data_IF_721552549313
#
_entry.id   IF_721552549313
#
_cell.length_a   1.000
_cell.length_b   1.000
_cell.length_c   1.000
_cell.angle_alpha   90.00
_cell.angle_beta   90.00
_cell.angle_gamma   90.00
#
_symmetry.space_group_name_H-M   'P 1'
#
loop_
_entity.id
_entity.type
_entity.pdbx_description
1 polymer ?
#
# COMPACT_ATOMS: atom_id res chain seq x y z
N UNK A 1 20.30 37.27 31.61
CA UNK A 1 21.22 36.74 30.84
C UNK A 1 20.64 35.73 29.48
N UNK A 2 20.55 36.45 27.85
CA UNK A 2 20.06 35.63 26.99
C UNK A 2 20.78 34.20 26.42
N UNK A 3 20.31 33.57 26.37
CA UNK A 3 20.53 31.88 26.00
C UNK A 3 20.11 31.97 24.01
N UNK A 4 20.85 32.75 23.28
CA UNK A 4 20.80 32.33 21.93
C UNK A 4 20.43 30.77 21.58
N UNK A 5 19.56 30.65 20.95
CA UNK A 5 19.45 29.07 20.17
C UNK A 5 20.32 29.30 18.94
N UNK A 6 21.47 28.11 19.03
CA UNK A 6 22.00 28.52 17.96
C UNK A 6 21.69 26.82 17.27
N UNK A 7 20.98 27.33 15.63
CA UNK A 7 20.41 26.37 14.64
C UNK A 7 21.60 25.09 14.28
N UNK A 8 21.64 24.25 14.80
CA UNK A 8 22.01 23.44 14.35
C UNK A 8 21.44 22.95 13.00
N UNK A 9 22.22 23.19 12.39
CA UNK A 9 22.32 22.58 10.66
C UNK A 9 21.82 21.17 10.75
N UNK A 10 20.51 20.40 10.73
CA UNK A 10 20.20 18.99 10.48
C UNK A 10 20.80 18.64 9.05
N UNK A 11 21.70 17.18 9.02
CA UNK A 11 22.26 16.73 8.03
C UNK A 11 21.32 16.10 7.16
N UNK A 12 20.50 16.62 5.72
CA UNK A 12 20.47 15.90 4.45
C UNK A 12 20.42 14.30 4.42
N UNK A 13 18.80 13.96 4.42
CA UNK A 13 18.26 12.71 3.54
C UNK A 13 19.15 12.11 2.70
N UNK A 14 20.22 11.29 2.78
CA UNK A 14 20.63 10.73 1.16
C UNK A 14 20.13 10.87 0.08
N UNK A 15 20.12 11.46 -0.63
CA UNK A 15 19.44 11.65 -2.12
C UNK A 15 18.64 10.69 -2.66
N UNK A 16 17.56 10.56 -3.23
CA UNK A 16 17.19 9.79 -3.62
C UNK A 16 18.13 10.08 -5.19
N UNK A 17 18.02 8.41 -6.13
CA UNK A 17 18.83 8.91 -7.81
C UNK A 17 18.09 8.80 -8.65
N UNK A 18 17.40 9.20 -9.98
CA UNK A 18 17.26 9.04 -11.09
C UNK A 18 17.49 7.26 -11.71
N UNK A 19 17.13 6.61 -11.74
CA UNK A 19 17.31 5.25 -12.30
C UNK A 19 17.44 5.17 -14.04
N UNK A 20 17.14 5.98 -14.45
CA UNK A 20 17.24 6.35 -16.02
C UNK A 20 18.72 7.23 -16.05
N UNK A 21 19.20 8.43 -15.35
CA UNK A 21 19.95 9.08 -15.60
C UNK A 21 21.13 9.55 -14.56
N UNK A 22 20.58 9.08 -13.16
CA UNK A 22 21.97 9.22 -11.90
C UNK A 22 21.91 10.43 -11.66
N UNK A 23 21.02 11.34 -11.97
CA UNK A 23 20.31 12.70 -11.62
C UNK A 23 19.55 12.66 -10.13
N UNK A 24 19.47 14.13 -9.70
CA UNK A 24 19.03 13.84 -8.27
C UNK A 24 17.44 13.10 -8.41
N UNK A 25 16.77 12.03 -7.74
CA UNK A 25 15.13 12.07 -8.27
C UNK A 25 14.42 12.94 -7.23
N UNK A 26 13.05 13.29 -7.98
CA UNK A 26 12.15 14.11 -7.17
C UNK A 26 11.21 12.91 -6.53
N UNK A 27 11.09 12.09 -6.87
CA UNK A 27 10.11 10.70 -7.09
C UNK A 27 9.91 9.47 -7.94
N UNK A 28 8.85 8.81 -7.50
CA UNK A 28 8.63 7.95 -8.70
C UNK A 28 7.29 8.68 -9.84
N UNK A 29 7.79 7.92 -10.45
CA UNK A 29 7.03 9.01 -12.20
C UNK A 29 7.03 7.66 -12.99
N UNK A 30 5.99 7.62 -13.28
CA UNK A 30 5.48 6.44 -14.16
C UNK A 30 5.72 4.79 -13.91
N UNK A 31 5.85 4.33 -12.75
CA UNK A 31 6.77 3.28 -11.97
C UNK A 31 8.01 3.32 -12.23
N UNK A 32 8.63 4.66 -11.97
CA UNK A 32 10.21 4.44 -12.03
C UNK A 32 10.75 5.97 -10.82
N UNK A 33 11.38 5.88 -10.07
CA UNK A 33 12.49 6.56 -9.45
C UNK A 33 12.80 7.34 -10.43
N UNK A 34 12.57 8.73 -10.92
CA UNK A 34 13.35 9.46 -11.37
C UNK A 34 13.42 11.31 -11.65
N UNK A 35 14.29 11.45 -12.29
CA UNK A 35 14.30 13.18 -11.58
C UNK A 35 13.12 13.94 -12.92
N UNK A 36 12.78 15.20 -12.60
CA UNK A 36 11.56 15.89 -13.38
C UNK A 36 12.17 15.82 -14.84
N UNK A 37 13.34 15.62 -15.29
CA UNK A 37 14.33 15.38 -16.86
C UNK A 37 13.02 14.46 -17.13
N UNK A 38 13.57 13.19 -16.63
CA UNK A 38 12.91 12.24 -17.17
C UNK A 38 11.65 11.93 -17.22
N UNK A 39 11.07 12.31 -16.35
CA UNK A 39 9.65 12.20 -15.70
C UNK A 39 9.16 12.61 -17.26
N UNK A 40 9.39 14.31 -17.86
CA UNK A 40 8.94 14.97 -18.78
C UNK A 40 8.91 14.41 -20.01
N UNK A 41 10.27 14.11 -20.52
CA UNK A 41 11.03 13.24 -21.33
C UNK A 41 9.56 11.94 -21.39
N UNK A 42 9.93 11.54 -20.97
CA UNK A 42 9.29 10.04 -20.63
C UNK A 42 7.15 10.48 -21.31
N UNK A 43 7.26 11.36 -20.93
CA UNK A 43 5.91 12.02 -21.29
C UNK A 43 5.00 12.57 -22.16
N UNK A 44 6.28 13.13 -23.04
CA UNK A 44 6.37 13.31 -24.53
C UNK A 44 6.99 12.34 -25.56
N UNK A 45 7.72 11.40 -25.11
CA UNK A 45 7.52 10.73 -25.91
C UNK A 45 7.28 9.00 -26.34
N UNK A 46 6.94 8.66 -24.94
CA UNK A 46 6.71 7.14 -24.71
C UNK A 46 5.46 6.37 -25.83
N UNK A 47 4.38 7.85 -26.44
CA UNK A 47 3.57 7.36 -27.41
C UNK A 47 4.58 7.86 -29.42
N UNK A 48 5.55 8.35 -29.03
CA UNK A 48 6.03 9.14 -29.86
C UNK A 48 6.76 7.59 -31.09
N UNK A 49 7.05 8.07 -32.15
CA UNK A 49 7.87 7.25 -32.76
C UNK A 49 9.56 7.16 -32.67
N UNK A 50 9.57 7.94 -31.90
CA UNK A 50 11.27 7.91 -31.02
C UNK A 50 11.93 6.22 -30.89
N UNK A 51 11.07 5.75 -30.73
CA UNK A 51 11.87 4.11 -30.49
C UNK A 51 12.09 3.55 -31.72
N UNK A 52 11.72 4.16 -32.81
CA UNK A 52 12.11 3.57 -34.41
C UNK A 52 13.20 4.38 -34.86
N UNK A 53 13.52 5.61 -34.37
CA UNK A 53 14.53 6.33 -34.72
C UNK A 53 16.16 5.89 -34.61
N UNK A 54 17.04 5.88 -35.35
CA UNK A 54 18.10 5.29 -35.41
C UNK A 54 19.48 6.09 -34.54
N UNK A 55 19.81 5.02 -33.50
CA UNK A 55 20.89 5.59 -32.55
C UNK A 55 21.86 5.76 -33.33
N UNK A 56 22.64 6.98 -33.26
CA UNK A 56 24.36 7.02 -33.61
C UNK A 56 25.14 6.34 -33.45
N UNK A 57 25.05 5.50 -32.44
CA UNK A 57 26.27 5.12 -31.46
C UNK A 57 26.05 3.06 -31.30
N UNK A 58 25.37 2.87 -32.30
CA UNK A 58 25.12 1.50 -31.95
C UNK A 58 24.11 0.79 -30.74
N UNK A 59 23.43 1.81 -30.66
CA UNK A 59 22.08 1.49 -29.60
C UNK A 59 22.79 1.54 -27.95
N UNK A 60 23.59 1.66 -27.72
CA UNK A 60 24.43 1.17 -26.46
C UNK A 60 24.46 2.57 -25.99
N UNK A 61 24.18 3.47 -25.71
CA UNK A 61 24.50 4.86 -25.58
C UNK A 61 24.30 4.86 -23.85
N UNK A 62 25.47 5.33 -23.16
CA UNK A 62 25.37 5.32 -21.27
C UNK A 62 24.68 6.69 -21.09
N UNK A 63 23.13 6.61 -20.31
CA UNK A 63 22.52 8.10 -20.19
C UNK A 63 22.76 8.51 -18.72
N UNK A 64 23.37 9.54 -18.57
CA UNK A 64 24.19 10.10 -17.32
C UNK A 64 23.46 11.39 -17.56
N UNK A 65 23.36 12.24 -16.33
CA UNK A 65 22.67 13.67 -16.40
C UNK A 65 23.22 14.46 -17.28
N UNK A 66 25.09 14.09 -17.75
CA UNK A 66 25.08 15.54 -18.45
C UNK A 66 24.98 14.40 -20.25
N UNK A 67 24.95 13.41 -20.21
CA UNK A 67 24.71 12.80 -21.96
C UNK A 67 23.33 12.09 -22.38
N UNK A 68 22.28 12.62 -21.27
CA UNK A 68 20.50 12.17 -20.80
C UNK A 68 20.10 13.18 -22.39
N UNK A 69 21.22 13.83 -22.95
CA UNK A 69 20.67 14.60 -24.39
C UNK A 69 21.04 14.16 -25.93
N UNK A 70 21.94 13.44 -25.33
CA UNK A 70 22.72 13.16 -26.92
C UNK A 70 21.91 12.04 -27.43
N UNK A 71 21.68 10.88 -26.64
CA UNK A 71 20.97 10.21 -28.23
C UNK A 71 19.19 9.70 -27.39
N UNK A 72 18.06 10.33 -28.03
CA UNK A 72 16.92 10.53 -27.28
C UNK A 72 16.32 8.92 -27.86
N UNK A 73 16.50 8.35 -28.43
CA UNK A 73 16.37 7.10 -28.35
C UNK A 73 16.85 6.03 -27.53
N UNK A 74 18.17 6.01 -27.34
CA UNK A 74 18.52 4.89 -26.35
C UNK A 74 17.64 5.40 -24.87
N UNK A 75 17.98 6.69 -24.71
CA UNK A 75 17.43 7.47 -23.21
C UNK A 75 15.94 6.95 -23.36
N UNK A 76 15.01 7.07 -24.76
CA UNK A 76 13.42 6.07 -24.29
C UNK A 76 13.67 5.41 -24.16
N UNK A 77 14.61 4.14 -24.47
CA UNK A 77 14.92 2.43 -24.43
C UNK A 77 14.73 2.36 -22.91
N UNK A 78 15.90 2.83 -22.46
CA UNK A 78 16.23 2.92 -21.30
C UNK A 78 15.47 3.35 -20.21
N UNK A 79 14.50 4.21 -20.17
CA UNK A 79 12.87 3.99 -19.41
C UNK A 79 12.10 2.94 -19.67
N UNK A 80 12.13 2.46 -20.66
CA UNK A 80 10.87 1.33 -20.57
C UNK A 80 11.81 0.45 -19.77
N UNK A 81 13.05 0.03 -20.20
CA UNK A 81 13.82 -0.79 -20.16
C UNK A 81 13.84 -0.81 -18.22
N UNK A 82 13.85 0.38 -17.77
CA UNK A 82 13.73 0.29 -15.97
C UNK A 82 12.22 0.50 -15.60
N UNK A 83 11.29 -0.09 -16.65
CA UNK A 83 10.38 -0.16 -16.05
C UNK A 83 9.08 1.05 -16.28
N UNK A 84 9.59 2.07 -17.28
CA UNK A 84 8.23 3.29 -16.78
C UNK A 84 7.46 2.91 -18.26
N UNK A 85 6.08 3.01 -17.39
CA UNK A 85 4.31 2.07 -17.75
C UNK A 85 4.04 4.00 -18.90
N UNK A 86 3.57 2.77 -19.89
CA UNK A 86 3.08 4.40 -20.98
C UNK A 86 1.74 4.14 -20.96
N UNK A 87 1.10 2.77 -20.10
CA UNK A 87 -0.48 3.04 -19.81
C UNK A 87 -0.63 3.98 -18.78
N UNK A 88 0.19 4.53 -17.79
CA UNK A 88 -0.03 5.72 -16.60
C UNK A 88 0.00 6.61 -17.17
N UNK A 89 0.54 6.95 -18.83
CA UNK A 89 0.46 8.53 -19.72
C UNK A 89 -1.46 8.42 -19.75
N UNK A 90 -1.99 7.22 -20.12
CA UNK A 90 -3.11 7.17 -21.13
C UNK A 90 -4.37 7.25 -19.68
N UNK A 91 -4.15 6.27 -18.46
CA UNK A 91 -4.87 6.74 -17.03
C UNK A 91 -4.80 8.76 -16.83
N UNK A 92 -3.80 8.99 -16.88
CA UNK A 92 -3.54 10.23 -15.97
C UNK A 92 -4.34 11.41 -17.18
N UNK A 93 -4.56 11.14 -18.50
CA UNK A 93 -5.71 11.91 -19.56
C UNK A 93 -6.88 11.63 -19.10
N UNK A 94 -7.28 10.01 -19.06
CA UNK A 94 -8.66 9.47 -19.11
C UNK A 94 -9.71 9.70 -17.48
N UNK A 95 -8.48 9.62 -16.57
CA UNK A 95 -8.37 10.15 -15.41
C UNK A 95 -9.18 11.91 -14.62
N UNK A 96 -8.60 12.10 -15.71
CA UNK A 96 -8.82 14.02 -16.34
C UNK A 96 -10.47 13.87 -16.72
N UNK A 97 -10.68 13.50 -17.64
CA UNK A 97 -11.65 13.17 -18.58
C UNK A 97 -12.96 12.79 -17.39
N UNK A 98 -12.50 11.58 -17.05
CA UNK A 98 -13.83 10.94 -15.93
C UNK A 98 -14.31 12.03 -14.68
N UNK A 99 -12.87 12.29 -14.51
CA UNK A 99 -13.20 13.29 -13.16
C UNK A 99 -14.05 15.03 -13.53
N UNK A 100 -13.97 15.50 -14.89
CA UNK A 100 -14.83 16.57 -15.44
C UNK A 100 -16.20 16.06 -15.67
N UNK A 101 -16.89 14.74 -16.14
CA UNK A 101 -17.31 13.76 -16.45
C UNK A 101 -18.67 13.89 -15.00
N UNK A 102 -17.94 13.63 -13.94
CA UNK A 102 -18.42 12.50 -12.47
C UNK A 102 -18.16 13.39 -11.91
N UNK A 103 -18.56 14.77 -11.28
CA UNK A 103 -18.27 15.86 -9.95
C UNK A 103 -19.75 15.40 -9.15
N UNK A 104 -19.44 14.60 -7.92
CA UNK A 104 -19.80 15.08 -6.56
C UNK A 104 -18.05 15.44 -5.82
N UNK A 105 -18.05 16.37 -4.96
CA UNK A 105 -17.52 17.08 -4.59
C UNK A 105 -16.35 16.43 -4.45
N UNK A 106 -15.05 16.05 -5.37
CA UNK A 106 -13.74 16.11 -5.31
C UNK A 106 -12.84 17.45 -5.90
N UNK A 107 -13.67 18.35 -5.93
CA UNK A 107 -13.47 19.57 -6.55
C UNK A 107 -11.59 19.45 -6.20
N UNK A 108 -10.82 18.99 -7.04
CA UNK A 108 -9.28 19.58 -6.44
C UNK A 108 -8.89 20.11 -5.39
N UNK A 109 -8.33 19.43 -4.22
CA UNK A 109 -7.44 19.15 -3.28
C UNK A 109 -6.23 19.95 -3.50
N UNK A 110 -5.85 20.43 -4.40
CA UNK A 110 -4.87 20.78 -5.43
C UNK A 110 -4.89 22.70 -5.27
N UNK A 111 -6.19 22.87 -5.80
CA UNK A 111 -6.37 23.98 -5.98
C UNK A 111 -6.83 24.99 -5.16
N UNK A 112 -6.58 25.19 -3.65
CA UNK A 112 -6.75 26.05 -2.63
C UNK A 112 -6.19 25.05 -1.55
N UNK A 113 -5.19 24.20 -1.62
CA UNK A 113 -4.42 23.59 -0.61
C UNK A 113 -3.51 24.83 0.30
N UNK A 114 -4.05 24.73 1.56
CA UNK A 114 -3.43 25.21 2.58
C UNK A 114 -2.46 24.57 3.35
N UNK A 115 -2.42 22.94 3.12
CA UNK A 115 -1.86 21.97 3.46
C UNK A 115 -0.15 22.18 4.01
N UNK A 116 0.09 21.94 4.86
CA UNK A 116 1.87 21.61 5.29
C UNK A 116 1.96 20.46 4.40
N UNK A 117 1.40 19.99 3.67
CA UNK A 117 1.84 18.61 3.05
C UNK A 117 2.53 19.52 1.60
N UNK A 118 3.31 18.58 1.09
CA UNK A 118 4.21 19.09 -0.18
C UNK A 118 3.37 18.07 -1.10
N UNK A 119 3.75 18.53 -2.48
CA UNK A 119 3.10 18.23 -3.91
C UNK A 119 3.27 16.53 -3.85
N UNK A 120 4.80 16.44 -3.44
CA UNK A 120 5.20 15.06 -3.09
C UNK A 120 4.64 14.20 -2.36
N UNK A 121 4.78 14.75 -1.06
CA UNK A 121 3.38 14.40 0.12
C UNK A 121 1.57 13.89 -1.12
N UNK A 122 1.18 14.77 -0.91
CA UNK A 122 0.29 14.61 -1.61
C UNK A 122 0.04 13.49 -3.26
N UNK A 123 0.86 13.59 -4.15
CA UNK A 123 1.34 12.52 -4.71
C UNK A 123 1.29 10.72 -4.18
N UNK A 124 1.98 10.92 -3.20
CA UNK A 124 1.83 9.82 -2.50
C UNK A 124 0.91 9.00 -1.29
N UNK A 125 -0.35 10.19 -1.14
CA UNK A 125 -1.34 9.74 -0.41
C UNK A 125 -2.15 9.25 -1.42
N UNK A 126 -2.58 9.98 -2.66
CA UNK A 126 -3.01 9.80 -3.86
C UNK A 126 -2.84 8.43 -4.19
N UNK A 127 -1.40 7.63 -4.54
CA UNK A 127 -0.98 6.54 -4.97
C UNK A 127 -1.85 5.90 -3.80
N UNK A 128 -1.51 5.96 -2.61
CA UNK A 128 -2.15 4.86 -1.70
C UNK A 128 -3.29 4.86 -1.87
N UNK A 129 -4.25 5.31 -1.79
CA UNK A 129 -5.70 5.70 -2.02
C UNK A 129 -6.26 4.68 -3.24
N UNK A 130 -5.62 4.93 -4.58
CA UNK A 130 -5.90 4.38 -5.72
C UNK A 130 -5.26 2.90 -5.77
N UNK A 131 -4.06 2.75 -5.08
CA UNK A 131 -3.38 0.97 -5.34
C UNK A 131 -4.67 0.36 -4.64
N UNK A 132 -5.27 0.61 -3.25
CA UNK A 132 -6.13 0.25 -3.11
C UNK A 132 -7.52 0.22 -3.56
N UNK A 133 -7.91 1.34 -4.17
CA UNK A 133 -9.41 1.43 -4.77
C UNK A 133 -9.07 0.46 -6.25
N UNK A 134 -8.15 0.41 -6.75
CA UNK A 134 -8.29 -0.37 -7.67
C UNK A 134 -8.23 -2.11 -7.89
N UNK A 135 -8.29 -1.97 -6.63
CA UNK A 135 -8.58 -3.39 -7.00
C UNK A 135 -10.30 -3.92 -6.29
N UNK A 136 -11.10 -3.48 -6.13
CA UNK A 136 -12.35 -3.28 -6.35
C UNK A 136 -13.10 -4.28 -5.40
N UNK A 137 -12.08 -4.33 -3.83
CA UNK A 137 -12.50 -5.05 -2.77
C UNK A 137 -13.90 -4.90 -2.42
N UNK A 138 -14.76 -4.11 -2.35
CA UNK A 138 -16.23 -3.77 -2.01
C UNK A 138 -17.11 -4.34 -3.06
N UNK A 139 -16.53 -4.56 -4.24
CA UNK A 139 -17.30 -5.15 -4.93
C UNK A 139 -17.38 -6.62 -5.14
N UNK A 140 -16.13 -6.98 -4.71
CA UNK A 140 -15.87 -8.66 -4.63
C UNK A 140 -16.31 -8.91 -3.33
N UNK A 141 -16.44 -8.41 -2.80
CA UNK A 141 -16.86 -8.55 -1.24
C UNK A 141 -18.74 -8.70 -1.26
N UNK A 142 -19.21 -7.63 -2.01
CA UNK A 142 -20.45 -8.23 -1.96
C UNK A 142 -21.09 -9.25 -2.92
N UNK A 143 -20.39 -9.41 -4.03
CA UNK A 143 -20.61 -10.60 -4.97
C UNK A 143 -20.29 -11.65 -3.94
N UNK A 144 -18.92 -11.82 -2.92
CA UNK A 144 -19.06 -12.98 -2.05
C UNK A 144 -20.20 -13.14 -1.64
N UNK A 145 -20.92 -12.48 -0.55
CA UNK A 145 -21.68 -12.24 0.23
C UNK A 145 -23.57 -12.52 -0.41
N UNK A 146 -23.83 -11.89 -1.35
CA UNK A 146 -24.66 -12.81 -2.39
C UNK A 146 -24.52 -13.92 -3.21
N UNK A 147 -23.75 -14.17 -3.29
CA UNK A 147 -23.58 -15.67 -3.82
C UNK A 147 -23.49 -16.81 -2.64
N UNK A 148 -23.25 -16.22 -1.16
CA UNK A 148 -23.05 -17.10 -0.53
C UNK A 148 -25.19 -17.33 0.26
N UNK A 149 -25.56 -15.97 0.05
CA UNK A 149 -27.14 -16.09 0.40
C UNK A 149 -28.01 -17.10 -0.84
N UNK A 150 -27.77 -17.41 -1.87
CA UNK A 150 -27.56 -18.05 -3.14
C UNK A 150 -27.47 -19.68 -3.00
N UNK A 151 -26.16 -19.73 -2.26
CA UNK A 151 -26.05 -21.40 -2.05
C UNK A 151 -27.04 -22.20 -0.92
N UNK A 152 -26.82 -23.61 -1.13
CA UNK A 152 -27.75 -24.41 -0.03
C UNK A 152 -27.37 -24.31 1.11
N UNK A 153 -28.27 -24.39 2.08
CA UNK A 153 -28.00 -24.35 3.72
C UNK A 153 -26.73 -25.15 4.26
N UNK A 154 -26.45 -25.86 3.31
CA UNK A 154 -25.55 -27.31 4.04
C UNK A 154 -24.18 -26.55 3.45
N UNK A 155 -24.49 -25.90 2.45
CA UNK A 155 -23.42 -25.36 1.74
C UNK A 155 -22.01 -23.88 2.53
N UNK A 156 -23.28 -22.96 2.98
CA UNK A 156 -23.18 -22.12 3.51
C UNK A 156 -22.21 -22.11 5.06
N UNK A 157 -22.41 -23.49 5.49
CA UNK A 157 -21.60 -23.62 6.48
C UNK A 157 -20.34 -23.76 6.21
N UNK A 158 -19.92 -24.44 5.34
CA UNK A 158 -18.47 -25.41 5.08
C UNK A 158 -17.44 -23.90 5.11
N UNK A 159 -16.47 -24.00 6.32
CA UNK A 159 -15.46 -23.71 6.12
C UNK A 159 -14.05 -22.90 5.46
N UNK A 160 -14.11 -24.07 4.21
CA UNK A 160 -13.63 -23.87 3.22
C UNK A 160 -14.03 -22.39 2.10
N UNK A 161 -15.12 -22.50 1.94
CA UNK A 161 -15.89 -21.66 1.23
C UNK A 161 -15.47 -19.96 2.05
N UNK A 162 -15.44 -20.00 2.99
CA UNK A 162 -15.45 -18.55 4.14
C UNK A 162 -13.76 -18.20 4.11
N UNK A 163 -12.91 -19.55 4.40
CA UNK A 163 -11.28 -19.24 4.24
C UNK A 163 -10.90 -19.41 3.08
N UNK A 164 -11.44 -19.79 2.13
CA UNK A 164 -10.53 -19.61 0.59
C UNK A 164 -11.13 -17.84 0.17
N UNK A 165 -12.06 -17.14 0.72
CA UNK A 165 -12.67 -15.45 0.75
C UNK A 165 -11.42 -14.81 1.69
N UNK A 166 -11.45 -15.19 2.80
CA UNK A 166 -10.61 -14.29 4.13
C UNK A 166 -9.52 -14.66 3.02
N UNK A 167 -8.83 -15.50 3.09
CA UNK A 167 -7.37 -16.11 2.35
C UNK A 167 -7.00 -14.82 1.37
N UNK A 168 -7.97 -14.89 0.16
CA UNK A 168 -8.43 -14.47 -1.20
C UNK A 168 -7.87 -12.53 -0.98
N UNK A 169 -8.78 -12.43 0.46
CA UNK A 169 -8.61 -10.33 1.03
C UNK A 169 -6.81 -10.42 1.33
N UNK A 170 -6.33 -11.57 2.00
CA UNK A 170 -5.38 -11.32 2.60
C UNK A 170 -4.14 -11.44 1.32
N UNK A 171 -4.58 -12.18 0.38
CA UNK A 171 -3.42 -12.13 -1.10
C UNK A 171 -3.63 -10.63 -1.93
N UNK A 172 -4.56 -9.81 -1.63
CA UNK A 172 -5.39 -8.97 -2.12
C UNK A 172 -3.95 -7.84 -1.65
N UNK A 173 -4.16 -7.94 -0.42
CA UNK A 173 -3.01 -6.83 0.62
C UNK A 173 -1.41 -6.71 0.08
N UNK A 174 -1.29 -7.78 -0.89
CA UNK A 174 0.57 -8.23 -1.10
C UNK A 174 0.52 -7.23 -2.20
N UNK A 175 -0.69 -7.78 -3.04
CA UNK A 175 -0.95 -6.73 -4.61
C UNK A 175 -0.51 -4.64 -3.62
N UNK A 176 -1.63 -4.48 -2.56
CA UNK A 176 -2.00 -2.92 -2.25
C UNK A 176 -0.88 -2.83 -1.79
N UNK A 177 0.25 -3.70 -1.37
CA UNK A 177 1.58 -3.08 -0.34
C UNK A 177 2.94 -3.18 -1.82
N UNK A 178 2.49 -4.33 -2.63
CA UNK A 178 3.45 -3.78 -3.82
C UNK A 178 3.50 -2.76 -4.77
N UNK A 179 1.93 -2.36 -4.81
CA UNK A 179 2.29 -1.16 -5.37
C UNK A 179 2.23 -0.05 -5.13
N UNK A 180 3.19 -0.02 -3.77
CA UNK A 180 4.09 0.81 -3.08
C UNK A 180 5.34 1.37 -3.32
N UNK A 181 5.78 2.46 -4.24
CA UNK A 181 7.28 3.15 -4.08
C UNK A 181 8.41 2.45 -3.82
N UNK A 182 8.08 2.84 -2.48
CA UNK A 182 9.33 2.57 -1.24
C UNK A 182 9.69 0.80 -0.99
N UNK A 183 8.10 0.30 -0.97
CA UNK A 183 8.08 -1.44 -0.93
C UNK A 183 9.13 -2.10 -2.33
N UNK A 184 8.62 -1.53 -3.41
CA UNK A 184 9.47 -1.83 -4.75
C UNK A 184 11.11 -1.44 -4.85
N UNK A 185 11.39 -0.70 -4.00
CA UNK A 185 12.99 -0.32 -4.00
C UNK A 185 13.72 -1.04 -2.58
N UNK A 186 12.75 -2.34 -2.35
CA UNK A 186 13.34 -2.76 -0.93
C UNK A 186 14.28 -3.92 -1.91
N UNK A 187 15.33 -5.12 -1.24
CA UNK A 187 15.65 -5.38 -1.64
C UNK A 187 14.47 -6.97 -1.51
N UNK A 188 14.67 -7.49 -2.34
CA UNK A 188 13.75 -9.13 -2.27
C UNK A 188 13.81 -9.73 -0.55
N UNK A 189 14.61 -9.94 -0.68
CA UNK A 189 15.06 -10.69 0.84
C UNK A 189 14.00 -9.44 2.07
N UNK A 190 14.33 -8.52 2.00
CA UNK A 190 13.00 -7.67 2.88
C UNK A 190 11.89 -7.32 2.55
N UNK A 191 11.99 -7.52 1.20
CA UNK A 191 9.85 -7.58 1.02
C UNK A 191 9.41 -8.88 1.27
N UNK A 192 9.99 -9.91 1.00
CA UNK A 192 9.07 -11.09 1.38
C UNK A 192 9.25 -11.13 3.08
N UNK A 193 10.36 -10.75 4.02
CA UNK A 193 10.41 -10.48 5.35
C UNK A 193 8.95 -9.40 5.73
N UNK A 194 8.90 -8.45 5.41
CA UNK A 194 7.92 -7.32 5.46
C UNK A 194 6.31 -8.04 5.15
N UNK A 195 6.19 -9.04 3.89
CA UNK A 195 5.20 -9.60 4.01
C UNK A 195 4.62 -10.85 5.07
N UNK A 196 6.02 -11.49 5.57
CA UNK A 196 5.29 -12.95 6.25
C UNK A 196 4.88 -12.13 7.86
N UNK A 197 5.76 -10.98 8.31
CA UNK A 197 5.10 -10.41 9.42
C UNK A 197 4.41 -9.74 9.35
N UNK A 198 3.83 -9.32 8.30
CA UNK A 198 2.86 -7.87 8.26
C UNK A 198 1.62 -8.09 7.45
N UNK A 199 1.58 -9.61 6.67
CA UNK A 199 0.15 -9.44 6.20
C UNK A 199 -0.70 -10.30 6.49
N UNK A 200 -0.66 -11.00 8.24
CA UNK A 200 -1.75 -11.34 9.16
C UNK A 200 -2.33 -10.06 9.46
N UNK A 201 -1.63 -8.83 9.67
CA UNK A 201 -1.78 -7.87 10.17
C UNK A 201 -2.99 -6.85 9.53
N UNK A 202 -2.33 -6.71 8.45
CA UNK A 202 -2.99 -6.08 7.07
C UNK A 202 -4.21 -7.15 6.70
N UNK A 203 -4.18 -7.95 6.30
CA UNK A 203 -5.20 -8.21 5.98
C UNK A 203 -6.40 -8.40 6.95
N UNK A 204 -5.87 -8.91 8.25
CA UNK A 204 -6.98 -8.77 9.37
C UNK A 204 -7.83 -7.66 9.46
N UNK A 205 -7.06 -6.84 9.60
CA UNK A 205 -7.77 -5.61 9.64
C UNK A 205 -8.45 -4.68 8.27
N UNK A 206 -7.85 -5.38 7.21
CA UNK A 206 -8.40 -5.03 5.84
C UNK A 206 -9.86 -5.71 5.88
N UNK A 207 -9.88 -7.21 6.51
CA UNK A 207 -11.58 -7.71 6.16
C UNK A 207 -12.09 -7.26 7.40
N UNK A 208 -11.62 -6.75 8.52
CA UNK A 208 -12.59 -5.65 9.56
C UNK A 208 -13.18 -4.33 8.93
N UNK A 209 -12.35 -3.78 8.30
CA UNK A 209 -12.79 -2.69 7.46
C UNK A 209 -13.65 -2.91 6.61
N UNK A 210 -13.53 -3.85 5.26
CA UNK A 210 -14.67 -4.30 4.70
C UNK A 210 -16.07 -4.66 4.93
N UNK A 211 -15.88 -5.57 6.38
CA UNK A 211 -17.44 -6.28 6.92
C UNK A 211 -17.92 -5.05 7.61
N UNK A 212 -17.01 -3.65 8.34
CA UNK A 212 -17.59 -2.44 8.17
C UNK A 212 -18.47 -2.02 7.45
N UNK A 213 -17.55 -1.64 6.30
CA UNK A 213 -18.41 -0.86 5.11
C UNK A 213 -19.35 -1.69 4.63
N UNK A 214 -19.56 -2.75 4.62
CA UNK A 214 -20.59 -3.47 3.84
C UNK A 214 -21.81 -4.25 4.94
N UNK A 215 -21.37 -3.03 6.11
CA UNK A 215 -22.51 -3.51 7.47
C UNK A 215 -22.51 -4.91 7.72
N UNK A 216 -21.76 -5.57 7.13
CA UNK A 216 -21.69 -7.05 7.48
C UNK A 216 -21.64 -7.59 8.96
N UNK A 217 -21.53 -6.73 10.04
CA UNK A 217 -21.70 -6.93 11.31
C UNK A 217 -23.30 -7.11 11.74
N UNK A 218 -24.40 -6.33 10.75
CA UNK A 218 -25.57 -6.90 11.05
C UNK A 218 -26.04 -8.03 10.54
N UNK A 219 -25.72 -8.54 9.86
CA UNK A 219 -25.79 -9.78 9.13
C UNK A 219 -25.64 -10.84 9.73
N UNK A 220 -26.62 -11.67 10.16
CA UNK A 220 -26.47 -12.96 10.65
C UNK A 220 -25.85 -14.09 10.39
N UNK A 221 -25.71 -13.94 8.85
CA UNK A 221 -25.19 -15.15 8.69
C UNK A 221 -23.63 -14.93 8.32
N UNK A 222 -23.02 -13.64 8.49
CA UNK A 222 -21.77 -13.16 8.78
C UNK A 222 -20.99 -14.13 10.29
N UNK A 223 -22.30 -13.53 11.07
CA UNK A 223 -22.09 -13.42 12.47
C UNK A 223 -21.53 -15.21 12.86
N UNK A 224 -22.62 -16.50 12.10
CA UNK A 224 -22.42 -17.61 11.68
C UNK A 224 -20.91 -18.10 11.48
N UNK A 225 -20.64 -17.36 10.23
CA UNK A 225 -19.33 -17.65 9.21
C UNK A 225 -18.47 -17.80 10.29
N UNK A 226 -18.19 -16.49 10.84
CA UNK A 226 -17.20 -16.09 11.81
C UNK A 226 -16.70 -16.65 12.76
N UNK A 227 -18.31 -17.24 13.76
CA UNK A 227 -18.22 -18.12 15.13
C UNK A 227 -17.86 -19.43 14.22
N UNK A 228 -18.13 -19.99 13.51
CA UNK A 228 -18.02 -21.37 12.88
C UNK A 228 -16.15 -21.70 13.15
N UNK A 229 -15.71 -20.39 12.21
CA UNK A 229 -13.86 -20.30 12.32
C UNK A 229 -13.17 -20.51 13.56
N UNK A 230 -13.96 -19.11 14.35
CA UNK A 230 -12.60 -18.46 15.42
C UNK A 230 -13.61 -18.51 16.51
N UNK A 231 -14.46 -19.66 16.63
CA UNK A 231 -15.31 -20.18 17.62
C UNK A 231 -16.95 -19.14 18.92
N UNK A 232 -17.46 -19.87 18.99
CA UNK A 232 -18.40 -19.18 19.22
C UNK A 232 -18.69 -17.41 20.35
N UNK A 233 -19.02 -17.06 19.85
CA UNK A 233 -18.94 -15.79 20.59
C UNK A 233 -17.70 -14.59 20.32
N UNK A 234 -17.22 -15.03 19.72
CA UNK A 234 -15.92 -14.28 18.70
C UNK A 234 -16.55 -13.19 17.64
N UNK A 235 -17.87 -13.33 17.15
CA UNK A 235 -19.09 -12.36 16.37
C UNK A 235 -19.15 -11.30 17.23
N UNK A 236 -19.48 -11.71 18.32
CA UNK A 236 -20.20 -10.79 19.57
C UNK A 236 -18.85 -9.40 19.52
N UNK A 237 -17.43 -10.31 19.91
CA UNK A 237 -16.25 -9.70 20.46
C UNK A 237 -16.18 -8.70 19.55
N UNK A 238 -16.29 -8.66 17.87
CA UNK A 238 -15.96 -8.34 16.94
C UNK A 238 -16.94 -7.16 16.22
N UNK A 239 -17.99 -6.96 16.73
CA UNK A 239 -18.96 -6.28 16.96
C UNK A 239 -18.88 -5.39 17.77
N UNK A 240 -18.47 -5.33 19.22
CA UNK A 240 -18.11 -4.63 19.96
C UNK A 240 -17.34 -3.65 19.51
N UNK A 241 -16.25 -4.21 18.80
CA UNK A 241 -15.06 -3.42 18.41
C UNK A 241 -15.14 -2.74 17.32
N UNK A 242 -16.17 -3.00 16.20
CA UNK A 242 -16.39 -2.40 15.16
C UNK A 242 -17.23 -0.70 15.22
N UNK A 243 -17.93 -1.23 16.45
CA UNK A 243 -18.46 0.50 16.71
C UNK A 243 -17.18 1.41 17.03
N UNK A 244 -16.12 1.18 17.45
CA UNK A 244 -14.91 2.18 17.01
C UNK A 244 -14.11 2.35 16.45
N UNK A 245 -14.40 1.56 14.87
CA UNK A 245 -13.34 1.65 14.07
C UNK A 245 -14.16 2.75 13.13
N UNK A 246 -12.77 3.86 12.87
CA UNK A 246 -13.08 5.01 11.62
C UNK A 246 -13.80 4.68 10.68
N UNK A 247 -14.43 5.40 10.26
CA UNK A 247 -15.37 5.58 8.83
C UNK A 247 -14.53 5.81 7.62
N UNK A 248 -13.82 6.80 8.03
CA UNK A 248 -12.93 7.26 6.76
C UNK A 248 -12.07 6.20 6.11
N UNK A 249 -12.59 6.05 4.81
CA UNK A 249 -11.74 5.00 3.96
C UNK A 249 -10.23 5.42 3.82
N UNK A 250 -10.20 6.93 3.66
CA UNK A 250 -8.82 7.25 3.28
C UNK A 250 -7.79 6.98 4.49
N UNK A 251 -8.58 7.62 5.33
CA UNK A 251 -7.65 6.97 6.93
C UNK A 251 -7.50 5.46 6.90
N UNK A 252 -8.19 4.89 7.01
CA UNK A 252 -7.88 3.36 6.93
C UNK A 252 -7.00 3.08 5.49
N UNK A 253 -7.13 3.35 4.66
CA UNK A 253 -6.31 3.07 3.14
C UNK A 253 -4.82 3.41 3.76
N UNK A 254 -4.48 4.25 4.70
CA UNK A 254 -2.92 4.99 4.92
C UNK A 254 -2.97 4.57 6.35
N UNK A 255 -3.77 3.68 7.37
CA UNK A 255 -3.46 3.40 8.47
C UNK A 255 -3.00 1.74 7.98
N UNK A 256 -3.49 1.12 7.02
CA UNK A 256 -3.07 -0.58 6.28
C UNK A 256 -2.02 0.31 5.81
N UNK A 257 -1.09 0.32 5.08
CA UNK A 257 0.17 1.13 4.86
C UNK A 257 1.04 1.55 6.14
N UNK A 258 0.39 1.97 6.77
CA UNK A 258 1.54 2.11 8.19
C UNK A 258 1.66 0.37 8.75
N UNK A 259 0.72 -0.05 8.90
CA UNK A 259 0.64 -0.87 9.71
C UNK A 259 1.68 -2.17 8.19
N UNK A 260 1.40 -1.87 7.33
CA UNK A 260 2.59 -3.19 6.14
C UNK A 260 3.85 -3.01 6.61
N UNK A 261 4.16 -1.76 7.03
CA UNK A 261 5.31 -1.44 6.87
C UNK A 261 6.16 -1.11 8.32
N UNK A 262 5.04 -1.02 9.25
CA UNK A 262 5.48 -1.98 10.99
C UNK A 262 6.78 -2.65 11.34
N UNK A 263 7.52 -2.48 12.29
CA UNK A 263 8.41 -3.01 12.60
C UNK A 263 8.03 -3.87 13.83
N UNK A 264 7.19 -3.98 14.52
CA UNK A 264 6.24 -4.38 15.29
C UNK A 264 4.89 -5.03 15.58
N UNK A 265 4.33 -4.92 14.46
CA UNK A 265 2.99 -5.73 14.42
C UNK A 265 3.42 -7.24 14.19
N UNK A 266 4.44 -7.48 14.02
CA UNK A 266 5.18 -8.96 14.67
C UNK A 266 4.84 -9.52 16.05
N UNK A 267 4.65 -8.54 16.92
CA UNK A 267 3.93 -9.01 18.11
C UNK A 267 3.44 -9.63 18.81
N UNK A 268 2.07 -9.46 17.03
CA UNK A 268 0.97 -11.20 17.25
C UNK A 268 1.15 -11.86 16.83
N UNK A 269 2.20 -12.54 16.19
CA UNK A 269 3.04 -13.65 15.60
C UNK A 269 3.31 -14.21 16.44
N UNK A 270 2.53 -15.15 17.39
CA UNK A 270 3.24 -15.60 19.00
C UNK A 270 3.48 -17.05 17.83
N UNK A 271 4.64 -17.46 16.97
CA UNK A 271 5.28 -18.58 16.58
C UNK A 271 6.20 -18.51 17.00
N UNK A 272 6.51 -19.47 17.70
CA UNK A 272 7.96 -20.10 18.80
C UNK A 272 9.33 -19.96 17.65
N UNK A 273 10.56 -19.14 18.00
CA UNK A 273 11.74 -19.78 17.48
C UNK A 273 12.09 -20.00 16.36
N UNK A 274 11.82 -19.09 15.27
CA UNK A 274 12.29 -19.08 13.74
C UNK A 274 13.36 -17.42 13.68
N UNK A 275 14.80 -17.18 14.50
CA UNK A 275 15.42 -16.11 14.58
C UNK A 275 14.72 -14.78 14.08
N UNK A 276 14.33 -14.28 15.43
CA UNK A 276 14.60 -12.75 15.99
C UNK A 276 15.92 -12.22 15.02
N UNK A 277 16.74 -12.74 14.90
CA UNK A 277 18.25 -12.34 14.47
C UNK A 277 18.42 -12.36 12.98
N UNK A 278 16.98 -11.92 12.13
CA UNK A 278 17.20 -11.52 10.80
C UNK A 278 15.85 -10.27 11.21
N UNK A 279 16.91 -9.41 11.98
CA UNK A 279 16.19 -7.74 11.36
C UNK A 279 17.24 -7.33 10.49
N UNK A 280 16.86 -7.71 9.35
CA UNK A 280 17.80 -6.49 8.33
C UNK A 280 17.31 -5.24 8.39
N UNK A 281 17.79 -4.65 9.00
CA UNK A 281 18.01 -3.01 9.47
C UNK A 281 16.28 -2.63 9.93
N UNK A 282 15.82 -2.54 11.26
CA UNK A 282 14.69 -1.96 12.04
C UNK A 282 14.48 -0.82 11.40
N UNK A 283 16.19 0.34 11.32
CA UNK A 283 15.91 1.64 10.89
C UNK A 283 15.53 2.12 9.23
N UNK A 284 15.03 1.28 8.23
CA UNK A 284 14.71 1.18 7.13
C UNK A 284 12.78 0.90 7.50
N UNK A 285 12.47 0.63 8.69
CA UNK A 285 11.01 -0.40 8.34
C UNK A 285 10.70 1.23 8.89
N UNK A 286 11.39 1.73 10.06
CA UNK A 286 10.70 2.82 10.72
C UNK A 286 10.66 4.09 10.22
N UNK A 287 11.50 4.17 9.52
CA UNK A 287 12.28 5.33 8.09
C UNK A 287 10.95 5.06 7.56
N UNK A 288 10.36 4.04 7.00
CA UNK A 288 9.20 4.24 5.96
C UNK A 288 8.05 4.63 6.77
N UNK A 289 7.49 3.84 7.65
CA UNK A 289 6.41 3.90 8.98
C UNK A 289 6.42 5.76 8.70
N UNK A 290 7.52 6.63 9.63
CA UNK A 290 7.80 7.55 10.23
C UNK A 290 7.16 8.42 8.96
N UNK A 291 7.34 8.06 7.77
CA UNK A 291 6.83 8.87 6.55
C UNK A 291 5.59 8.96 6.52
N UNK A 292 4.97 7.79 6.05
CA UNK A 292 3.51 7.97 6.30
C UNK A 292 2.54 8.05 7.39
N UNK A 293 3.35 8.01 8.52
CA UNK A 293 3.04 8.41 10.18
C UNK A 293 2.77 10.17 10.11
N UNK A 294 4.16 10.53 9.44
CA UNK A 294 3.98 11.97 9.23
C UNK A 294 2.89 12.42 8.41
N UNK A 295 3.02 11.84 7.34
CA UNK A 295 1.62 12.08 6.33
C UNK A 295 0.59 12.29 6.55
N UNK A 296 0.04 11.37 7.57
CA UNK A 296 -1.11 10.89 8.19
C UNK A 296 -1.58 12.07 9.20
N UNK A 297 -0.68 12.60 9.93
CA UNK A 297 -0.67 13.57 10.58
C UNK A 297 -1.05 14.76 10.27
N UNK A 298 -0.13 15.51 9.06
CA UNK A 298 -0.06 16.22 8.50
C UNK A 298 -1.55 16.03 7.85
N UNK A 299 -1.94 15.37 7.25
CA UNK A 299 -3.56 14.99 6.57
C UNK A 299 -4.89 15.68 7.56
N UNK A 300 -4.03 14.82 8.56
CA UNK A 300 -5.64 14.73 9.66
C UNK A 300 -5.76 16.38 9.89
N UNK A 301 -3.98 17.29 10.11
CA UNK A 301 -4.24 18.97 10.43
C UNK A 301 -4.65 19.91 9.24
N UNK A 302 -4.71 19.34 8.37
CA UNK A 302 -5.07 19.94 7.27
C UNK A 302 -6.77 19.99 7.06
N UNK A 303 -7.06 18.38 6.81
CA UNK A 303 -8.56 18.84 7.22
C UNK A 303 -9.65 18.72 8.16
N UNK A 304 -9.00 18.83 9.72
CA UNK A 304 -9.62 18.38 10.63
C UNK A 304 -9.37 19.72 11.68
N UNK A 305 -8.03 20.23 11.55
CA UNK A 305 -7.55 21.14 13.03
C UNK A 305 -7.22 20.48 13.95
N UNK A 306 -6.16 21.19 14.77
CA UNK A 306 -4.94 20.51 15.91
C UNK A 306 -5.76 19.74 16.56
N UNK A 307 -6.94 19.97 17.09
CA UNK A 307 -7.99 19.06 18.50
C UNK A 307 -8.62 17.51 17.82
N UNK A 308 -9.37 17.55 16.35
CA UNK A 308 -9.66 17.32 15.95
C UNK A 308 -8.98 15.86 15.59
N UNK A 309 -7.73 16.66 15.06
CA UNK A 309 -6.72 16.25 14.21
C UNK A 309 -6.27 15.00 15.46
N UNK A 310 -6.27 15.18 16.32
CA UNK A 310 -5.71 14.57 17.60
C UNK A 310 -6.69 13.15 18.53
N UNK A 311 -7.86 13.81 18.85
CA UNK A 311 -9.00 12.97 18.67
C UNK A 311 -8.76 11.77 17.85
N UNK A 312 -9.11 11.93 16.29
CA UNK A 312 -8.82 11.01 14.98
C UNK A 312 -7.84 9.77 15.07
N UNK A 313 -6.44 10.37 15.29
CA UNK A 313 -5.22 9.95 15.62
C UNK A 313 -5.17 8.71 16.55
N UNK A 314 -5.62 9.38 17.94
CA UNK A 314 -5.71 8.39 18.53
C UNK A 314 -6.90 7.37 18.66
N UNK A 315 -8.16 7.61 18.25
CA UNK A 315 -9.28 6.74 17.43
C UNK A 315 -8.75 5.75 16.16
N UNK A 316 -7.88 5.75 15.55
CA UNK A 316 -6.94 5.24 14.67
C UNK A 316 -5.69 4.03 15.56
N UNK A 317 -5.42 4.57 16.34
CA UNK A 317 -4.51 3.71 17.26
C UNK A 317 -5.46 2.92 18.03
N UNK A 318 -6.30 2.85 18.86
CA UNK A 318 -7.41 2.26 19.33
C UNK A 318 -7.53 1.33 18.62
N UNK A 319 -8.37 1.72 17.13
CA UNK A 319 -8.44 0.51 16.16
C UNK A 319 -7.65 -0.29 15.94
N UNK A 320 -6.01 0.28 16.15
CA UNK A 320 -4.98 -0.77 16.00
C UNK A 320 -4.98 -1.98 17.07
N UNK A 321 -5.00 -1.64 18.18
CA UNK A 321 -4.72 -2.11 19.44
C UNK A 321 -6.37 -3.27 19.29
N UNK A 322 -7.16 -2.66 19.25
CA UNK A 322 -8.78 -3.83 19.18
C UNK A 322 -8.17 -4.69 18.42
N UNK A 323 -7.71 -4.15 16.93
CA UNK A 323 -6.97 -5.20 16.02
C UNK A 323 -6.47 -6.57 16.83
N UNK A 324 -5.44 -6.13 16.96
CA UNK A 324 -4.12 -6.87 17.34
C UNK A 324 -4.94 -7.70 18.28
N UNK A 325 -5.85 -7.32 19.39
CA UNK A 325 -6.41 -8.22 20.33
C UNK A 325 -6.96 -9.28 19.55
N UNK A 326 -7.92 -9.40 18.23
CA UNK A 326 -8.40 -10.11 17.78
C UNK A 326 -8.08 -10.70 16.50
N UNK A 327 -6.68 -10.31 16.23
CA UNK A 327 -5.62 -10.76 15.63
C UNK A 327 -4.67 -12.43 16.52
N UNK A 328 -5.07 -11.57 17.39
CA UNK A 328 -4.06 -12.98 18.62
C UNK A 328 -5.35 -14.46 18.91
N UNK A 329 -6.33 -13.99 19.00
CA UNK A 329 -7.74 -14.78 19.28
C UNK A 329 -7.50 -15.69 17.63
N UNK A 330 -7.61 -15.10 16.75
CA UNK A 330 -7.36 -15.59 15.31
C UNK A 330 -6.15 -16.46 15.06
N UNK A 331 -5.14 -16.17 15.63
CA UNK A 331 -4.19 -17.23 15.75
C UNK A 331 -4.23 -18.48 16.51
N UNK A 332 -4.85 -18.48 17.47
CA UNK A 332 -5.15 -19.72 18.22
C UNK A 332 -5.66 -20.57 17.67
N UNK A 333 -6.61 -20.26 16.09
CA UNK A 333 -7.26 -21.40 14.89
C UNK A 333 -6.41 -22.04 14.49
N UNK A 334 -6.50 -23.70 14.30
CA UNK A 334 -5.42 -23.88 13.58
C UNK A 334 -6.09 -23.86 11.86
N UNK A 335 -6.86 -23.70 11.36
CA UNK A 335 -7.50 -23.66 10.21
C UNK A 335 -6.86 -22.04 9.61
N UNK A 336 -7.06 -21.17 10.51
CA UNK A 336 -6.79 -19.88 10.10
C UNK A 336 -5.19 -19.62 10.02
N UNK A 337 -4.30 -20.40 11.00
CA UNK A 337 -3.08 -20.35 11.08
C UNK A 337 -2.42 -20.80 9.09
N UNK A 338 -3.04 -22.12 8.94
CA UNK A 338 -2.93 -22.88 7.99
C UNK A 338 -2.85 -21.97 6.42
N UNK A 339 -4.32 -21.62 6.70
CA UNK A 339 -4.36 -20.28 5.50
C UNK A 339 -3.80 -19.08 5.12
N UNK A 340 -3.61 -18.66 6.36
CA UNK A 340 -2.02 -17.45 6.37
C UNK A 340 -1.11 -18.06 5.84
N UNK A 341 -0.27 -19.28 6.41
CA UNK A 341 0.91 -19.73 6.08
C UNK A 341 0.87 -19.84 5.13
N UNK A 342 0.10 -20.58 4.03
CA UNK A 342 -0.38 -21.13 2.46
C UNK A 342 -0.03 -19.41 2.02
N UNK A 343 -1.24 -18.66 2.04
CA UNK A 343 -1.21 -17.12 0.94
C UNK A 343 -0.07 -16.62 1.55
N UNK A 344 0.82 -16.33 2.61
CA UNK A 344 2.59 -16.30 3.23
C UNK A 344 3.35 -16.62 1.74
N UNK A 345 3.31 -18.22 1.71
CA UNK A 345 3.70 -19.17 1.59
C UNK A 345 4.20 -18.81 -0.38
N UNK A 346 2.85 -18.59 -1.02
CA UNK A 346 2.73 -18.17 -2.32
C UNK A 346 2.98 -17.20 -2.67
N UNK A 347 2.78 -15.66 -1.93
CA UNK A 347 3.01 -14.48 -2.06
C UNK A 347 4.37 -14.41 -2.00
N UNK A 348 5.17 -14.82 -1.43
CA UNK A 348 6.51 -14.75 -1.06
C UNK A 348 7.19 -15.32 -2.17
N UNK A 349 6.74 -16.34 -2.74
CA UNK A 349 7.24 -17.37 -4.19
C UNK A 349 7.22 -16.48 -5.45
N UNK A 350 5.80 -15.57 -5.29
CA UNK A 350 5.43 -14.85 -6.57
C UNK A 350 6.46 -14.07 -7.01
N UNK A 351 7.21 -13.35 -5.35
CA UNK A 351 8.15 -12.21 -5.19
C UNK A 351 9.23 -12.27 -5.83
N UNK A 352 9.58 -13.59 -5.81
CA UNK A 352 10.87 -13.94 -6.44
C UNK A 352 10.57 -14.35 -7.62
N UNK A 353 9.90 -14.76 -8.01
CA UNK A 353 9.57 -14.83 -9.97
C UNK A 353 9.81 -13.65 -10.78
N UNK A 354 8.79 -12.92 -9.94
CA UNK A 354 8.96 -11.32 -10.39
C UNK A 354 10.67 -10.93 -10.44
N UNK A 355 11.75 -11.36 -9.97
CA UNK A 355 12.88 -11.01 -9.58
C UNK A 355 13.46 -11.74 -10.98
N UNK A 356 13.21 -13.01 -10.66
CA UNK A 356 14.48 -13.64 -11.65
C UNK A 356 13.82 -13.43 -12.72
N UNK A 357 12.51 -13.23 -13.41
CA UNK A 357 12.67 -12.45 -14.57
C UNK A 357 13.07 -10.88 -15.22
N UNK A 358 13.75 -10.37 -14.09
CA UNK A 358 14.39 -8.90 -14.04
C UNK A 358 15.98 -9.16 -14.41
N UNK A 359 16.19 -10.03 -14.25
CA UNK A 359 17.56 -10.72 -14.12
C UNK A 359 18.26 -11.43 -15.08
N UNK A 360 17.24 -11.96 -16.22
CA UNK A 360 17.48 -12.17 -17.92
C UNK A 360 16.81 -10.92 -18.58
#
# INVERSE_FOLDING_TARGET
>A
MNLKHSKSKQQVSSPLICRICGDTARGLNFSVISCMSCKMFFRRHAQSSLLKQRCRFDGKCIITRKTRKCCLPCRLQRCFQTGMDIQLIRHSYERKRIIELSKPSSLSLLDQDRSTLTSDEWNLLSNITHAYDDQNLFTKTNEFFKNQVSLPPKLRSKDSNTLNYIGSLFATMHIFIGRYPLFQSLPISVRQELIKRNLNAVGGFNGFFLAKQMNAFENEIYSKFIDNIYGYGYSNSVIKASRRLQQNGTLIKILLMIMAFSSNCALVTIDYIENIQIILNPKIFIYIQDIIVTMLWKYLIYQYGFNEATIRFLSLIQSILDMIKRMADGLNVQKHRNMIGNVVKQTTRSLELENGSLQN
#
